data_IF_668662014736
#
_entry.id   IF_668662014736
#
_cell.length_a   1.000
_cell.length_b   1.000
_cell.length_c   1.000
_cell.angle_alpha   90.00
_cell.angle_beta   90.00
_cell.angle_gamma   90.00
#
_symmetry.space_group_name_H-M   'P 1'
#
loop_
_entity.id
_entity.type
_entity.pdbx_description
1 polymer ?
#
# COMPACT_ATOMS: atom_id res chain seq x y z
N UNK A 1 -5.70 19.51 -14.69
CA UNK A 1 -4.02 19.80 -14.92
C UNK A 1 -3.75 18.74 -14.10
N UNK A 2 -3.02 17.75 -14.66
CA UNK A 2 -2.20 16.62 -14.18
C UNK A 2 -1.42 16.72 -13.18
N UNK A 3 -0.66 15.99 -12.63
CA UNK A 3 0.27 16.25 -11.25
C UNK A 3 1.69 15.34 -12.11
N UNK A 4 2.42 16.11 -12.37
CA UNK A 4 3.82 15.65 -12.96
C UNK A 4 4.73 15.17 -12.24
N UNK A 5 5.24 15.99 -10.47
CA UNK A 5 5.57 15.55 -10.11
C UNK A 5 5.40 15.72 -8.79
N UNK A 6 5.75 15.08 -7.65
CA UNK A 6 5.23 14.94 -6.01
C UNK A 6 7.14 15.15 -5.34
N UNK A 7 6.58 15.86 -4.43
CA UNK A 7 7.68 15.68 -3.43
C UNK A 7 7.16 15.64 -1.79
N UNK A 8 6.85 14.62 -1.00
CA UNK A 8 6.91 14.42 -0.22
C UNK A 8 7.64 15.33 1.45
N UNK A 9 7.50 15.89 2.08
CA UNK A 9 8.57 16.49 2.92
C UNK A 9 8.70 16.02 4.04
N UNK A 10 7.43 15.11 4.33
CA UNK A 10 7.38 14.09 5.95
C UNK A 10 6.26 13.65 6.02
N UNK A 11 6.50 12.26 6.58
CA UNK A 11 5.46 11.44 6.96
C UNK A 11 4.88 10.24 5.33
N UNK A 12 3.86 9.87 5.13
CA UNK A 12 3.64 9.03 4.40
C UNK A 12 2.06 9.54 3.67
N UNK A 13 2.16 9.12 2.61
CA UNK A 13 0.88 9.87 2.03
C UNK A 13 0.23 8.69 1.18
N UNK A 14 -0.94 8.72 0.81
CA UNK A 14 -1.70 7.93 -0.81
C UNK A 14 -2.69 9.40 -0.97
N UNK A 15 -2.07 8.88 -2.33
CA UNK A 15 -2.88 9.43 -3.64
C UNK A 15 -3.72 8.76 -4.19
N UNK A 16 -4.76 9.01 -4.66
CA UNK A 16 -5.80 8.67 -5.30
C UNK A 16 -6.01 8.89 -7.00
N UNK A 17 -6.44 8.05 -8.07
CA UNK A 17 -6.53 8.20 -9.28
C UNK A 17 -7.73 9.49 -9.10
N UNK A 18 -8.83 9.23 -8.57
CA UNK A 18 -10.15 9.69 -8.66
C UNK A 18 -10.45 10.36 -7.71
N UNK A 19 -11.43 11.14 -7.69
CA UNK A 19 -11.76 12.53 -6.23
C UNK A 19 -12.28 11.27 -5.26
N UNK A 20 -12.41 12.19 -4.28
CA UNK A 20 -13.00 11.65 -3.09
C UNK A 20 -12.41 9.68 -2.58
N UNK A 21 -11.05 10.00 -3.00
CA UNK A 21 -10.38 8.72 -2.38
C UNK A 21 -10.66 7.93 -3.22
N UNK A 22 -10.75 7.42 -4.54
CA UNK A 22 -11.28 6.50 -4.79
C UNK A 22 -10.50 6.43 -6.40
N UNK A 23 -10.66 4.66 -6.97
CA UNK A 23 -9.87 4.74 -8.10
C UNK A 23 -8.29 3.58 -7.42
N UNK A 24 -7.47 3.57 -8.26
CA UNK A 24 -6.04 2.96 -7.79
C UNK A 24 -5.23 4.15 -6.78
N UNK A 25 -4.18 3.24 -6.06
CA UNK A 25 -3.92 4.09 -4.84
C UNK A 25 -2.71 4.23 -4.74
N UNK A 26 -1.34 4.97 -4.37
CA UNK A 26 -0.31 4.87 -4.32
C UNK A 26 -0.01 5.67 -2.83
N UNK A 27 0.93 4.84 -2.52
CA UNK A 27 1.69 5.02 -1.30
C UNK A 27 2.81 5.88 -1.37
N UNK A 28 3.00 7.07 -0.99
CA UNK A 28 3.87 8.25 -1.38
C UNK A 28 4.76 8.10 -0.10
N UNK A 29 6.08 7.40 0.23
CA UNK A 29 6.62 8.15 0.97
C UNK A 29 7.17 9.48 0.97
N UNK A 30 8.37 9.69 2.26
CA UNK A 30 9.27 11.05 2.13
C UNK A 30 10.18 11.00 1.59
N UNK A 31 9.83 11.85 -0.08
CA UNK A 31 11.35 11.63 -0.87
C UNK A 31 10.69 13.15 -2.49
N UNK A 32 10.84 12.21 -3.55
CA UNK A 32 10.80 13.28 -4.75
C UNK A 32 10.82 12.20 -5.94
N UNK A 33 9.62 12.71 -6.37
CA UNK A 33 9.03 12.04 -7.57
C UNK A 33 8.99 12.86 -8.46
N UNK A 34 9.85 13.14 -9.33
CA UNK A 34 10.40 14.02 -10.55
C UNK A 34 9.60 13.29 -11.75
N UNK A 35 8.26 11.97 -11.91
CA UNK A 35 7.86 11.96 -13.13
C UNK A 35 6.50 10.85 -12.42
N UNK A 36 5.92 9.76 -13.34
CA UNK A 36 5.13 8.63 -13.13
C UNK A 36 5.79 7.70 -12.37
N UNK A 37 6.27 7.05 -13.41
CA UNK A 37 7.50 6.14 -13.17
C UNK A 37 8.01 5.58 -11.53
N UNK A 38 8.18 7.20 -11.20
CA UNK A 38 9.21 6.97 -9.65
C UNK A 38 7.68 6.26 -8.42
N UNK A 39 7.08 6.73 -9.17
CA UNK A 39 5.95 5.98 -7.68
C UNK A 39 4.72 5.45 -8.24
N UNK A 40 4.59 4.91 -9.84
CA UNK A 40 4.29 3.57 -10.13
C UNK A 40 5.19 2.40 -9.73
N UNK A 41 4.58 1.81 -8.92
CA UNK A 41 5.03 0.61 -8.94
C UNK A 41 4.92 -0.72 -9.40
N UNK A 42 4.32 -0.49 -10.57
CA UNK A 42 4.72 -1.53 -11.69
C UNK A 42 4.40 -0.64 -12.56
N UNK A 43 5.00 -0.83 -13.68
CA UNK A 43 4.93 -0.12 -15.36
C UNK A 43 3.37 -0.73 -15.93
N UNK A 44 2.96 -1.22 -15.23
CA UNK A 44 1.90 -2.50 -16.45
C UNK A 44 0.58 -1.70 -15.98
N UNK A 45 0.80 -0.23 -15.03
CA UNK A 45 -0.06 0.37 -14.98
C UNK A 45 0.09 1.75 -15.30
N UNK A 46 -0.21 2.54 -16.02
CA UNK A 46 0.28 4.07 -16.82
C UNK A 46 -0.85 5.39 -16.20
N UNK A 47 -0.68 5.47 -14.71
CA UNK A 47 -1.58 6.81 -14.32
C UNK A 47 -0.86 8.00 -14.02
N UNK A 48 -0.89 8.90 -14.54
CA UNK A 48 -0.39 10.06 -14.41
C UNK A 48 -1.23 11.13 -13.87
N UNK A 49 -2.77 10.13 -13.21
CA UNK A 49 -3.90 11.28 -13.09
C UNK A 49 -3.89 11.35 -11.07
N UNK A 50 -3.82 12.44 -10.28
CA UNK A 50 -3.88 12.18 -9.27
C UNK A 50 -4.99 13.17 -9.06
N UNK A 51 -6.07 12.99 -8.44
CA UNK A 51 -7.34 13.74 -8.20
C UNK A 51 -7.76 14.27 -6.26
N UNK A 52 -6.90 13.17 -5.55
CA UNK A 52 -7.32 13.44 -4.18
C UNK A 52 -6.17 12.63 -3.39
N UNK A 53 -5.94 13.20 -2.35
CA UNK A 53 -4.84 12.62 -1.31
C UNK A 53 -4.59 12.66 0.32
N UNK A 54 -4.62 12.13 1.22
CA UNK A 54 -4.81 11.99 2.42
C UNK A 54 -3.76 11.39 3.12
N UNK A 55 -3.15 12.24 4.17
CA UNK A 55 -2.03 11.41 4.76
C UNK A 55 -2.49 9.57 5.65
N UNK A 56 -1.33 9.39 5.89
CA UNK A 56 -1.37 7.87 6.44
C UNK A 56 -0.95 7.72 7.94
N UNK A 57 -1.85 8.57 9.12
CA UNK A 57 -1.43 8.93 10.10
C UNK A 57 -1.14 7.69 11.05
N UNK A 58 -1.66 6.55 10.89
CA UNK A 58 -1.25 5.09 11.74
C UNK A 58 0.13 4.42 11.16
N UNK A 59 0.76 5.12 9.68
CA UNK A 59 1.81 4.72 9.78
C UNK A 59 2.99 4.56 10.45
N UNK A 60 3.29 3.09 10.91
CA UNK A 60 4.40 3.48 12.13
C UNK A 60 5.51 2.09 11.93
N UNK A 61 6.22 2.56 11.21
CA UNK A 61 7.27 0.46 10.70
C UNK A 61 7.34 -0.03 11.95
N UNK A 62 7.43 0.75 12.92
CA UNK A 62 8.65 0.23 14.42
C UNK A 62 7.30 -0.50 15.32
N UNK A 63 6.17 -0.27 15.11
CA UNK A 63 4.92 -0.87 15.56
C UNK A 63 4.28 -1.46 14.57
N UNK A 64 4.14 -1.81 13.20
CA UNK A 64 3.60 -2.46 12.40
C UNK A 64 3.32 -3.69 12.82
N UNK A 65 2.37 -4.50 12.84
CA UNK A 65 1.56 -5.44 13.14
C UNK A 65 0.25 -6.19 12.95
N UNK A 66 0.18 -6.91 11.84
CA UNK A 66 -0.84 -8.09 11.11
C UNK A 66 -1.00 -9.18 11.49
N UNK A 67 -2.40 -9.74 11.60
CA UNK A 67 -3.07 -11.09 11.15
C UNK A 67 -3.66 -11.10 10.29
N UNK A 68 -2.87 -12.14 9.05
CA UNK A 68 -3.44 -13.02 8.44
C UNK A 68 -4.53 -14.28 8.06
N UNK A 69 -5.50 -14.42 7.68
CA UNK A 69 -6.01 -15.16 7.98
C UNK A 69 -6.78 -15.73 6.47
N UNK A 70 -6.72 -17.41 6.82
CA UNK A 70 -6.89 -18.09 5.16
C UNK A 70 -7.94 -17.87 4.88
N UNK A 71 -9.39 -17.93 5.48
CA UNK A 71 -10.48 -17.52 5.34
C UNK A 71 -11.32 -16.25 6.22
N UNK A 72 -12.38 -16.14 5.49
CA UNK A 72 -13.00 -14.65 5.89
C UNK A 72 -13.24 -14.83 7.28
N UNK A 73 -13.74 -13.66 8.14
CA UNK A 73 -14.09 -13.35 8.95
C UNK A 73 -13.64 -14.06 10.45
N UNK A 74 -11.68 -13.85 10.17
CA UNK A 74 -10.83 -14.39 10.47
C UNK A 74 -10.80 -15.83 11.06
N UNK A 75 -11.35 -16.67 10.21
CA UNK A 75 -11.30 -18.06 10.51
C UNK A 75 -10.59 -19.05 9.90
N UNK A 76 -10.47 -19.95 10.20
CA UNK A 76 -9.04 -21.00 10.02
C UNK A 76 -7.64 -20.74 9.62
N UNK A 77 -6.60 -20.92 9.24
CA UNK A 77 -5.35 -20.80 9.79
C UNK A 77 -4.44 -19.41 9.86
N UNK A 78 -3.98 -19.05 10.66
CA UNK A 78 -3.69 -17.83 10.38
C UNK A 78 -2.32 -17.31 11.19
N UNK A 79 -1.31 -16.08 10.74
CA UNK A 79 -0.27 -16.00 10.86
C UNK A 79 -0.29 -14.63 11.20
N UNK A 80 1.20 -14.46 12.21
CA UNK A 80 1.35 -12.74 12.35
C UNK A 80 2.39 -12.31 11.43
N UNK A 81 2.09 -11.38 10.59
CA UNK A 81 3.18 -10.50 9.83
C UNK A 81 3.84 -9.27 11.11
N UNK A 82 5.00 -8.97 11.31
CA UNK A 82 5.75 -8.32 11.92
C UNK A 82 6.68 -7.38 11.10
N UNK A 83 7.25 -7.99 10.25
CA UNK A 83 8.42 -7.52 9.33
C UNK A 83 7.77 -7.52 7.70
N UNK A 84 8.85 -6.77 6.72
CA UNK A 84 8.48 -6.85 5.30
C UNK A 84 8.39 -8.59 4.89
N UNK A 85 7.66 -9.15 4.22
CA UNK A 85 7.40 -10.22 3.26
C UNK A 85 7.47 -10.05 2.06
N UNK A 86 8.72 -10.03 1.12
CA UNK A 86 8.73 -10.17 -0.41
C UNK A 86 8.39 -10.89 -1.32
N UNK A 87 7.81 -12.23 -0.07
CA UNK A 87 6.83 -13.60 -0.92
C UNK A 87 6.15 -14.05 0.33
N UNK A 88 4.83 -13.95 -0.18
CA UNK A 88 4.34 -15.12 1.79
C UNK A 88 4.40 -16.17 1.24
N UNK A 89 4.98 -17.09 0.41
CA UNK A 89 4.80 -18.03 -0.24
C UNK A 89 6.30 -18.67 0.25
N UNK A 90 7.39 -17.78 0.28
CA UNK A 90 8.52 -17.96 1.29
C UNK A 90 8.06 -18.25 2.67
N UNK A 91 7.76 -16.88 2.79
CA UNK A 91 7.70 -16.90 4.12
C UNK A 91 6.55 -18.19 5.54
N UNK A 92 6.32 -19.11 3.97
CA UNK A 92 5.82 -20.39 4.69
C UNK A 92 4.09 -20.34 4.18
N UNK A 93 3.45 -19.30 4.12
CA UNK A 93 1.95 -19.21 3.16
C UNK A 93 1.51 -19.81 1.86
N UNK A 94 1.27 -21.10 2.06
CA UNK A 94 1.40 -22.07 0.90
C UNK A 94 -0.42 -21.28 0.41
N UNK A 95 -0.97 -20.95 0.44
CA UNK A 95 -2.60 -20.25 0.06
C UNK A 95 -1.88 -19.37 -1.15
N UNK A 96 -2.43 -19.21 -2.14
CA UNK A 96 -2.75 -18.04 -2.92
C UNK A 96 -3.29 -16.85 -2.88
N UNK A 97 -4.02 -16.98 -1.79
CA UNK A 97 -5.29 -15.65 -1.20
C UNK A 97 -4.98 -15.95 0.30
N UNK A 98 -5.28 -14.76 0.57
CA UNK A 98 -5.59 -14.15 2.00
C UNK A 98 -7.05 -13.53 2.21
N UNK A 99 -7.60 -14.37 3.16
CA UNK A 99 -9.01 -14.14 3.25
C UNK A 99 -9.77 -13.25 4.47
N UNK A 100 -9.33 -13.48 5.39
CA UNK A 100 -9.19 -11.79 5.94
C UNK A 100 -7.85 -11.34 6.10
N UNK A 101 -7.88 -9.92 6.81
CA UNK A 101 -6.90 -9.29 7.90
C UNK A 101 -7.14 -8.77 9.01
N UNK A 102 -6.52 -8.64 10.28
CA UNK A 102 -6.64 -7.76 11.22
C UNK A 102 -5.31 -6.78 11.81
N UNK A 103 -5.29 -5.81 11.44
CA UNK A 103 -4.59 -4.98 11.91
C UNK A 103 -4.14 -3.88 13.21
#
# INVERSE_FOLDING_TARGET
DNIRSIRVESGAWVGFEHIDFQGQQFILERGEYPNWESYAGSLSYHSERFMSFRPIYCASHQSSRMMIYEKENFTGRCTELRDDYPSLEAMGWFRPEVGSMHV
#
